data_IF_240018030715
#
_entry.id   IF_240018030715
#
_cell.length_a   1.000
_cell.length_b   1.000
_cell.length_c   1.000
_cell.angle_alpha   90.00
_cell.angle_beta   90.00
_cell.angle_gamma   90.00
#
_symmetry.space_group_name_H-M   'P 1'
#
loop_
_entity.id
_entity.type
_entity.pdbx_description
1 polymer ?
#
# COMPACT_ATOMS: atom_id res chain seq x y z
N UNK A 1 2.88 -12.85 11.41
CA UNK A 1 3.86 -11.74 11.12
C UNK A 1 5.09 -11.98 12.11
N UNK A 2 5.89 -11.71 11.30
CA UNK A 2 7.16 -12.11 12.21
C UNK A 2 7.78 -11.14 12.77
N UNK A 3 7.65 -9.87 12.27
CA UNK A 3 8.77 -8.70 12.40
C UNK A 3 7.66 -7.38 12.37
N UNK A 4 7.38 -6.42 13.19
CA UNK A 4 7.32 -4.99 12.11
C UNK A 4 8.83 -4.12 12.53
N UNK A 5 8.43 -3.16 11.53
CA UNK A 5 9.64 -2.43 11.32
C UNK A 5 9.47 -1.29 11.94
N UNK A 6 8.27 -0.73 11.60
CA UNK A 6 8.00 0.88 12.22
C UNK A 6 6.57 0.86 12.33
N UNK A 7 6.19 2.02 13.09
CA UNK A 7 4.44 2.52 13.10
C UNK A 7 4.82 3.77 13.26
N UNK A 8 4.43 4.69 11.82
CA UNK A 8 3.89 5.75 11.89
C UNK A 8 2.85 6.48 11.55
N UNK A 9 2.58 7.73 11.36
CA UNK A 9 1.03 8.45 10.95
C UNK A 9 1.68 9.51 9.81
N UNK A 10 0.68 9.04 8.56
CA UNK A 10 0.87 9.30 7.33
C UNK A 10 -0.21 10.61 7.28
N UNK A 11 -0.40 11.77 6.83
CA UNK A 11 -1.17 11.97 6.11
C UNK A 11 -1.97 11.46 4.90
N UNK A 12 -3.16 11.85 4.83
CA UNK A 12 -3.97 11.13 3.97
C UNK A 12 -4.13 11.83 2.25
N UNK A 13 -3.12 12.94 2.03
CA UNK A 13 -2.65 13.59 1.20
C UNK A 13 -1.39 13.37 0.48
N UNK A 14 -0.79 12.65 0.74
CA UNK A 14 0.58 12.14 0.49
C UNK A 14 0.36 10.66 0.03
N UNK A 15 -0.88 10.24 0.20
CA UNK A 15 -1.42 8.60 -0.86
C UNK A 15 -1.79 8.95 -2.01
N UNK A 16 -1.06 8.59 -3.26
CA UNK A 16 -1.11 8.78 -4.33
C UNK A 16 -2.04 7.56 -4.93
N UNK A 17 -2.70 7.41 -5.91
CA UNK A 17 -2.89 6.25 -6.87
C UNK A 17 -2.05 5.34 -7.51
N UNK A 18 -2.37 4.03 -7.39
CA UNK A 18 -1.89 2.90 -7.36
C UNK A 18 -0.90 3.61 -9.01
N UNK A 19 -0.01 3.37 -9.74
CA UNK A 19 1.09 3.64 -10.81
C UNK A 19 0.77 3.23 -11.72
N UNK A 20 -0.01 3.11 -13.14
CA UNK A 20 -0.25 2.04 -13.95
C UNK A 20 0.68 0.79 -14.14
N UNK A 21 1.79 0.94 -13.55
CA UNK A 21 2.56 0.22 -13.89
C UNK A 21 2.34 -0.85 -13.46
N UNK A 22 1.85 -0.35 -12.38
CA UNK A 22 1.31 -1.73 -10.98
C UNK A 22 0.00 -2.33 -11.13
N UNK A 23 -0.99 -1.86 -11.56
CA UNK A 23 -1.86 -2.09 -12.39
C UNK A 23 -2.00 -3.40 -13.07
N UNK A 24 -0.73 -3.09 -14.05
CA UNK A 24 -0.29 -4.28 -15.22
C UNK A 24 0.31 -5.37 -14.72
N UNK A 25 0.61 -5.60 -13.57
CA UNK A 25 0.66 -6.71 -12.43
C UNK A 25 0.05 -7.76 -11.97
N UNK A 26 -1.03 -7.88 -12.89
CA UNK A 26 -2.16 -8.99 -12.69
C UNK A 26 -2.40 -9.60 -10.91
N UNK A 27 -1.19 -9.67 -10.40
CA UNK A 27 -0.97 -10.56 -9.05
C UNK A 27 -0.99 -9.47 -7.88
N UNK A 28 -1.85 -9.88 -7.33
CA UNK A 28 -2.01 -8.92 -6.17
C UNK A 28 -2.59 -7.34 -6.00
N UNK A 29 -2.75 -6.78 -6.95
CA UNK A 29 -3.30 -5.24 -7.04
C UNK A 29 -5.00 -5.55 -6.58
N UNK A 30 -5.70 -6.66 -6.45
CA UNK A 30 -6.75 -6.85 -5.75
C UNK A 30 -6.67 -6.08 -4.32
N UNK A 31 -5.62 -5.98 -4.02
CA UNK A 31 -5.05 -5.70 -2.29
C UNK A 31 -5.04 -4.80 -2.34
N UNK A 32 -3.83 -3.79 -3.17
CA UNK A 32 -3.63 -3.01 -3.36
C UNK A 32 -4.34 -1.67 -3.06
N UNK A 33 -4.62 -0.75 -2.26
CA UNK A 33 -5.56 0.42 -1.99
C UNK A 33 -4.69 1.81 -2.57
N UNK A 34 -2.94 1.78 -2.78
CA UNK A 34 -2.69 3.04 -2.80
C UNK A 34 -1.44 2.67 -2.56
N UNK A 35 -0.45 4.27 -3.04
CA UNK A 35 1.22 4.43 -2.43
C UNK A 35 1.13 5.48 -1.33
N UNK A 36 1.42 5.25 -0.92
CA UNK A 36 2.14 6.94 0.11
C UNK A 36 3.93 7.01 -0.04
N UNK A 37 3.57 8.17 -0.27
CA UNK A 37 5.11 8.94 -0.18
C UNK A 37 5.43 8.90 0.55
N UNK A 38 7.04 9.18 1.03
CA UNK A 38 7.65 10.00 2.42
C UNK A 38 8.26 10.97 1.84
N UNK A 39 8.63 11.83 2.54
CA UNK A 39 9.73 12.83 2.34
C UNK A 39 10.58 12.48 2.02
N UNK A 40 11.26 11.39 2.35
CA UNK A 40 12.59 10.93 1.39
C UNK A 40 12.52 10.48 0.40
N UNK A 41 11.42 10.07 -0.36
CA UNK A 41 11.13 9.76 -2.18
C UNK A 41 10.82 8.16 -1.37
N UNK A 42 10.74 7.91 -0.86
CA UNK A 42 10.65 6.41 -0.50
C UNK A 42 9.30 5.72 -0.31
N UNK A 43 8.73 4.74 -1.18
CA UNK A 43 7.37 4.58 -1.79
C UNK A 43 7.43 3.45 -0.91
N UNK A 44 5.18 3.39 -0.34
CA UNK A 44 5.04 2.39 0.62
C UNK A 44 3.75 1.98 -0.27
N UNK A 45 3.88 0.62 -0.38
CA UNK A 45 2.68 0.02 -0.66
C UNK A 45 1.52 0.06 0.40
N UNK A 46 0.51 0.48 0.07
CA UNK A 46 -0.73 0.84 0.65
C UNK A 46 -1.77 -0.66 0.71
N UNK A 47 -2.00 -1.57 1.57
CA UNK A 47 -2.79 -2.59 0.87
C UNK A 47 -4.21 -2.38 1.65
N UNK A 48 -4.90 -3.13 1.52
CA UNK A 48 -6.51 -2.84 1.80
C UNK A 48 -6.53 -4.21 2.72
N UNK A 49 -6.45 -4.36 4.00
CA UNK A 49 -6.94 -4.87 5.32
C UNK A 49 -8.48 -5.30 4.77
N UNK A 50 -9.07 -4.83 4.29
CA UNK A 50 -10.43 -5.48 4.31
C UNK A 50 -10.48 -6.70 3.88
N UNK A 51 -9.81 -6.31 2.05
CA UNK A 51 -9.74 -7.56 1.27
C UNK A 51 -8.53 -8.66 1.69
N UNK A 52 -7.74 -8.01 2.44
CA UNK A 52 -6.86 -8.99 2.99
C UNK A 52 -7.02 -10.18 4.01
N UNK A 53 -7.98 -9.63 4.77
CA UNK A 53 -8.46 -10.88 5.75
C UNK A 53 -10.14 -10.89 5.72
N UNK A 54 -10.65 -10.51 4.56
CA UNK A 54 -11.94 -11.12 3.70
C UNK A 54 -11.65 -12.53 3.33
N UNK A 55 -10.55 -13.01 2.46
CA UNK A 55 -10.12 -14.37 2.24
C UNK A 55 -10.38 -15.28 3.38
N UNK A 56 -10.88 -15.86 4.08
CA UNK A 56 -11.48 -17.18 4.53
C UNK A 56 -11.16 -18.27 3.88
#
# INVERSE_FOLDING_TARGET
VDSVREVMRMPRGDIEPVPDVVSEFNVGTEYIRGVGKLDGGDLIVLLDMEKVLAEE
#
